data_IF_552929158998
#
_entry.id   IF_552929158998
#
_cell.length_a   1.000
_cell.length_b   1.000
_cell.length_c   1.000
_cell.angle_alpha   90.00
_cell.angle_beta   90.00
_cell.angle_gamma   90.00
#
_symmetry.space_group_name_H-M   'P 1'
#
loop_
_entity.id
_entity.type
_entity.pdbx_description
1 polymer ?
#
# COMPACT_ATOMS: atom_id res chain seq x y z
N UNK A 1 7.13 -14.78 -13.98
CA UNK A 1 6.39 -13.51 -13.66
C UNK A 1 6.83 -12.42 -14.40
N UNK A 2 6.13 -11.76 -15.01
CA UNK A 2 5.81 -10.53 -15.63
C UNK A 2 5.42 -9.40 -14.62
N UNK A 3 6.03 -8.12 -14.73
CA UNK A 3 6.28 -7.28 -13.82
C UNK A 3 4.75 -6.59 -14.25
N UNK A 4 4.23 -6.46 -13.41
CA UNK A 4 2.82 -6.28 -13.37
C UNK A 4 2.60 -4.45 -13.15
N UNK A 5 1.56 -3.43 -13.96
CA UNK A 5 2.24 -2.03 -13.57
C UNK A 5 0.93 -1.28 -12.08
N UNK A 6 0.23 -2.53 -11.68
CA UNK A 6 -0.46 -2.23 -10.58
C UNK A 6 -0.41 -3.41 -10.06
N UNK A 7 -1.06 -3.30 -8.26
CA UNK A 7 -1.59 -4.16 -7.60
C UNK A 7 -2.82 -5.07 -8.04
N UNK A 8 -4.02 -4.36 -8.16
CA UNK A 8 -4.94 -4.87 -9.10
C UNK A 8 -4.76 -6.00 -10.27
N UNK A 9 -4.30 -5.79 -11.08
CA UNK A 9 -3.21 -6.32 -12.00
C UNK A 9 -2.61 -7.87 -11.56
N UNK A 10 -2.04 -7.18 -10.57
CA UNK A 10 -0.82 -8.56 -9.75
C UNK A 10 -1.97 -9.73 -8.90
N UNK A 11 -2.93 -9.00 -8.41
CA UNK A 11 -3.97 -9.62 -7.77
C UNK A 11 -4.74 -10.63 -8.12
N UNK A 12 -5.37 -10.05 -9.87
CA UNK A 12 -5.72 -11.06 -10.59
C UNK A 12 -5.19 -11.78 -11.59
N UNK A 13 -3.87 -11.84 -11.93
CA UNK A 13 -2.90 -12.98 -12.22
C UNK A 13 -2.98 -13.74 -11.06
N UNK A 14 -2.44 -13.50 -9.54
CA UNK A 14 -2.85 -14.60 -8.77
C UNK A 14 -3.90 -15.56 -8.53
N UNK A 15 -5.27 -14.53 -8.59
CA UNK A 15 -6.15 -14.96 -9.10
C UNK A 15 -6.47 -16.16 -10.04
N UNK A 16 -6.23 -16.06 -10.94
CA UNK A 16 -6.03 -16.75 -12.16
C UNK A 16 -5.23 -18.07 -11.92
N UNK A 17 -4.61 -18.09 -11.20
CA UNK A 17 -3.83 -19.39 -10.52
C UNK A 17 -2.73 -19.31 -11.09
N UNK A 18 -2.20 -18.39 -11.64
CA UNK A 18 -0.82 -17.85 -12.31
C UNK A 18 0.27 -18.47 -11.70
N UNK A 19 -0.06 -17.66 -10.38
CA UNK A 19 1.38 -17.31 -9.53
C UNK A 19 1.09 -16.54 -7.96
N UNK A 20 2.19 -16.71 -7.06
CA UNK A 20 2.01 -16.24 -6.07
C UNK A 20 2.87 -14.59 -5.78
N UNK A 21 2.50 -13.82 -4.99
CA UNK A 21 2.90 -12.08 -5.03
C UNK A 21 3.14 -11.55 -3.23
N UNK A 22 3.29 -10.67 -3.04
CA UNK A 22 3.63 -10.21 -1.76
C UNK A 22 2.91 -9.15 -1.49
N UNK A 23 2.01 -8.79 -0.61
CA UNK A 23 1.64 -7.51 -0.57
C UNK A 23 1.15 -6.68 0.52
N UNK A 24 0.89 -5.17 0.65
CA UNK A 24 0.93 -4.74 1.99
C UNK A 24 -0.53 -4.93 2.59
N UNK A 25 -0.61 -4.99 3.71
CA UNK A 25 -1.70 -5.96 4.41
C UNK A 25 -3.04 -5.03 3.95
N UNK A 26 -3.03 -3.93 4.02
CA UNK A 26 -3.93 -3.49 3.70
C UNK A 26 -4.76 -3.28 1.91
N UNK A 27 -3.81 -4.09 1.22
CA UNK A 27 -4.50 -4.35 -0.27
C UNK A 27 -5.20 -6.01 0.27
N UNK A 28 -4.95 -6.40 0.96
CA UNK A 28 -6.00 -7.77 1.34
C UNK A 28 -7.56 -7.57 1.60
N UNK A 29 -8.25 -5.96 2.09
CA UNK A 29 -8.87 -5.51 2.22
C UNK A 29 -10.18 -5.27 0.96
N UNK A 30 -9.22 -5.31 -0.13
CA UNK A 30 -10.11 -5.54 -1.70
C UNK A 30 -9.80 -6.46 -2.55
N UNK A 31 -9.32 -7.49 -1.62
CA UNK A 31 -9.18 -8.91 -2.27
C UNK A 31 -10.58 -9.84 -2.55
N UNK A 32 -10.31 -10.41 -3.54
CA UNK A 32 -11.74 -11.55 -4.00
C UNK A 32 -11.08 -12.69 -3.01
N UNK A 33 -12.63 -13.61 -3.44
CA UNK A 33 -12.43 -14.51 -2.05
C UNK A 33 -11.84 -15.89 -2.64
N UNK A 34 -11.27 -16.05 -3.55
CA UNK A 34 -10.39 -16.55 -4.48
C UNK A 34 -9.07 -16.54 -3.49
N UNK A 35 -8.60 -15.63 -3.19
CA UNK A 35 -7.25 -15.44 -2.94
C UNK A 35 -6.88 -15.90 -1.15
N UNK A 36 -5.82 -16.54 -0.81
CA UNK A 36 -5.77 -16.87 0.62
C UNK A 36 -4.48 -15.80 0.47
N UNK A 37 -4.00 -15.24 1.96
CA UNK A 37 -3.36 -14.37 2.63
C UNK A 37 -2.52 -15.84 3.73
N UNK A 38 -0.99 -15.52 3.48
CA UNK A 38 -0.44 -15.95 4.69
C UNK A 38 0.86 -14.80 4.61
N UNK A 39 1.03 -14.74 6.60
CA UNK A 39 1.65 -13.87 7.05
C UNK A 39 3.18 -14.25 7.07
N UNK A 40 3.87 -13.21 6.24
CA UNK A 40 5.14 -13.56 6.21
C UNK A 40 6.09 -13.66 7.60
N UNK A 41 6.60 -14.51 8.20
CA UNK A 41 7.92 -14.32 8.96
C UNK A 41 9.06 -15.03 8.38
N UNK A 42 10.21 -13.88 9.23
CA UNK A 42 10.03 -12.98 10.93
C UNK A 42 8.76 -11.66 9.52
N UNK A 43 7.96 -10.57 10.60
CA UNK A 43 7.22 -9.93 9.61
C UNK A 43 8.15 -8.80 9.32
N UNK A 44 7.90 -8.70 7.87
CA UNK A 44 8.96 -7.63 7.33
C UNK A 44 8.79 -5.83 8.00
N UNK A 45 9.84 -5.06 7.89
CA UNK A 45 9.32 -3.76 8.68
C UNK A 45 8.65 -3.24 7.90
N UNK A 46 7.33 -2.76 7.76
CA UNK A 46 6.06 -1.72 7.27
C UNK A 46 7.11 -0.45 6.29
N UNK A 47 6.61 -1.00 5.14
CA UNK A 47 6.78 0.46 4.48
C UNK A 47 6.52 2.03 4.65
N UNK A 48 7.66 2.96 4.87
CA UNK A 48 7.47 3.99 5.25
C UNK A 48 5.91 4.86 4.18
N UNK A 49 5.01 5.02 4.65
CA UNK A 49 3.61 6.08 4.17
C UNK A 49 4.28 7.39 4.49
N UNK A 50 5.00 8.05 3.50
CA UNK A 50 5.29 9.72 3.23
C UNK A 50 4.39 10.60 2.85
N UNK A 51 4.42 11.96 3.33
CA UNK A 51 4.20 12.73 2.31
C UNK A 51 5.32 13.62 1.81
N UNK A 52 5.26 14.05 0.47
CA UNK A 52 5.96 14.70 -0.54
C UNK A 52 5.56 15.72 -0.53
N UNK A 53 6.39 17.56 -0.39
CA UNK A 53 5.41 18.48 -0.73
C UNK A 53 6.76 19.54 -0.97
N UNK A 54 6.73 20.71 -1.87
CA UNK A 54 7.55 21.34 -2.07
C UNK A 54 7.47 22.38 -0.71
N UNK A 55 8.99 22.52 -0.35
CA UNK A 55 8.52 24.09 1.17
C UNK A 55 8.72 24.78 0.05
N UNK A 56 8.75 25.32 -0.33
CA UNK A 56 8.66 26.84 -1.17
C UNK A 56 7.36 26.80 -2.14
N UNK A 57 6.41 26.10 -1.61
CA UNK A 57 5.06 26.33 -2.65
C UNK A 57 4.06 25.55 -1.17
N UNK A 58 3.99 25.75 0.30
CA UNK A 58 3.29 25.85 1.00
C UNK A 58 2.65 26.39 1.34
N UNK A 59 0.99 26.02 0.95
CA UNK A 59 0.03 27.07 1.04
C UNK A 59 -0.84 26.43 2.65
N UNK A 60 -1.52 27.54 3.17
CA UNK A 60 -2.49 26.83 4.59
C UNK A 60 -3.27 25.80 3.82
N UNK A 61 -3.66 25.38 2.94
CA UNK A 61 -4.42 23.96 2.91
C UNK A 61 -3.40 22.76 3.27
N UNK A 62 -2.31 22.97 2.42
CA UNK A 62 -0.99 22.05 2.14
C UNK A 62 -0.24 22.36 3.70
N UNK A 63 -0.05 23.04 4.35
CA UNK A 63 0.28 22.88 6.31
C UNK A 63 -0.67 22.35 6.63
N UNK A 64 -2.16 22.49 6.71
CA UNK A 64 -2.93 22.00 7.40
C UNK A 64 -3.14 20.48 6.85
N UNK A 65 -2.94 19.81 6.22
CA UNK A 65 -2.93 18.53 5.46
C UNK A 65 -1.60 17.81 6.13
N UNK A 66 -0.56 18.79 6.52
CA UNK A 66 0.61 17.83 6.69
C UNK A 66 0.69 18.04 8.07
N UNK A 67 0.42 18.74 9.25
CA UNK A 67 -0.46 19.24 9.99
C UNK A 67 -1.30 17.66 10.24
N UNK A 68 -1.85 17.61 9.81
CA UNK A 68 -2.87 16.69 10.06
C UNK A 68 -2.28 14.86 9.88
N UNK A 69 -1.40 14.81 8.63
CA UNK A 69 -0.62 13.56 8.67
C UNK A 69 -0.02 13.44 9.73
N UNK A 70 0.92 13.99 10.44
CA UNK A 70 1.71 14.55 10.79
C UNK A 70 1.11 13.67 12.35
N UNK A 71 -0.17 14.19 12.84
CA UNK A 71 -0.61 13.85 14.39
C UNK A 71 -2.05 12.81 14.17
N UNK A 72 -1.73 11.96 12.54
CA UNK A 72 -2.64 10.81 12.22
C UNK A 72 -1.96 9.45 12.87
N UNK A 73 -2.40 8.87 13.78
CA UNK A 73 -2.14 7.72 14.25
C UNK A 73 -2.27 6.57 12.80
N UNK A 74 -1.47 7.04 11.97
CA UNK A 74 -1.70 5.36 11.01
C UNK A 74 -1.33 4.14 11.84
N UNK A 75 -2.05 3.86 12.04
CA UNK A 75 -2.58 1.93 12.61
C UNK A 75 -1.29 0.99 11.67
#
# INVERSE_FOLDING_TARGET
MEECDNWQSLMAAVEAGRDVTIVYEIMSRTAGERLLFRPLKPVPQPPPIVVAYREEAVSPPIAAFVAAAETAKLK
#
